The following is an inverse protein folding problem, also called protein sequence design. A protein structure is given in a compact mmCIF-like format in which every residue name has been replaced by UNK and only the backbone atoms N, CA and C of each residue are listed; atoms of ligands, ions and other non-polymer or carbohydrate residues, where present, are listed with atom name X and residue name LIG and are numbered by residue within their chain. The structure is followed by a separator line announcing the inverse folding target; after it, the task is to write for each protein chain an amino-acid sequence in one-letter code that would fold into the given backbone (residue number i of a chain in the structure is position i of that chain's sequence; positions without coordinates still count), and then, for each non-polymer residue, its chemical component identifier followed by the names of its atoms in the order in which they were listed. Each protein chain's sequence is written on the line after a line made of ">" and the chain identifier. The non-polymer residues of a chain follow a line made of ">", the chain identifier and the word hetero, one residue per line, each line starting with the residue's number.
data_IF_110916290726
#
_entry.id   IF_110916290726
#
_cell.length_a   1.000
_cell.length_b   1.000
_cell.length_c   1.000
_cell.angle_alpha   90.00
_cell.angle_beta   90.00
_cell.angle_gamma   90.00
#
_symmetry.space_group_name_H-M   'P 1'
#
loop_
_entity.id
_entity.type
_entity.pdbx_description
1 polymer ?
#
# COMPACT_ATOMS: atom_id res chain seq x y z
N UNK A 1 -19.90 66.92 -20.59
CA UNK A 1 -18.38 67.70 -19.75
C UNK A 1 -18.47 67.65 -18.33
N UNK A 2 -17.47 66.52 -17.73
CA UNK A 2 -17.54 66.90 -16.61
C UNK A 2 -17.16 65.21 -15.73
N UNK A 3 -17.12 64.14 -16.65
CA UNK A 3 -16.69 62.69 -16.02
C UNK A 3 -15.32 62.85 -16.41
N UNK A 4 -14.70 63.67 -15.41
CA UNK A 4 -13.25 63.67 -15.40
C UNK A 4 -12.70 63.72 -14.03
N UNK A 5 -13.40 63.49 -12.78
CA UNK A 5 -13.22 63.43 -11.69
C UNK A 5 -12.83 62.69 -10.98
N UNK A 6 -13.93 61.39 -11.16
CA UNK A 6 -14.28 60.03 -10.56
C UNK A 6 -13.32 59.14 -10.36
N UNK A 7 -12.54 58.82 -11.52
CA UNK A 7 -11.62 57.69 -12.06
C UNK A 7 -10.10 57.60 -11.17
N UNK A 8 -9.82 59.04 -10.94
CA UNK A 8 -8.22 58.98 -10.30
C UNK A 8 -8.54 58.24 -8.41
N UNK A 9 -10.03 58.76 -8.22
CA UNK A 9 -10.47 58.60 -6.79
C UNK A 9 -10.38 56.93 -6.85
N UNK A 10 -11.15 56.45 -7.47
CA UNK A 10 -11.68 54.95 -7.63
C UNK A 10 -10.39 53.91 -7.81
N UNK A 11 -9.58 54.58 -8.93
CA UNK A 11 -8.15 53.63 -9.04
C UNK A 11 -7.20 53.68 -7.90
N UNK A 12 -7.16 54.95 -7.16
CA UNK A 12 -6.92 55.06 -5.65
C UNK A 12 -7.17 53.84 -4.58
N UNK A 13 -8.43 53.72 -5.38
CA UNK A 13 -9.20 52.88 -3.96
C UNK A 13 -9.00 51.05 -4.22
N UNK A 14 -8.64 51.10 -5.26
CA UNK A 14 -8.21 49.50 -5.95
C UNK A 14 -7.57 49.06 -6.27
N UNK A 15 -6.48 49.41 -6.20
CA UNK A 15 -5.04 49.36 -6.40
C UNK A 15 -4.20 49.01 -4.90
N UNK A 16 -4.93 48.52 -3.88
CA UNK A 16 -4.65 47.99 -2.65
C UNK A 16 -5.21 46.60 -2.44
N UNK A 17 -5.80 45.64 -3.59
CA UNK A 17 -5.90 43.85 -3.53
C UNK A 17 -4.81 43.36 -4.08
N UNK A 18 -3.58 43.63 -3.09
CA UNK A 18 -3.04 42.58 -2.99
C UNK A 18 -3.92 41.86 -2.17
N UNK A 19 -4.56 40.62 -2.94
CA UNK A 19 -4.91 39.56 -2.05
C UNK A 19 -4.04 39.07 -0.86
N UNK A 20 -4.27 39.63 -0.03
CA UNK A 20 -3.41 38.91 1.08
C UNK A 20 -4.32 38.10 1.42
N UNK A 21 -3.89 36.59 0.96
CA UNK A 21 -4.23 35.67 1.86
C UNK A 21 -3.95 36.13 3.21
N UNK A 22 -5.39 36.09 4.23
CA UNK A 22 -4.89 36.71 5.60
C UNK A 22 -4.72 36.04 6.27
N UNK A 23 -3.56 35.18 6.33
CA UNK A 23 -2.39 34.90 7.01
C UNK A 23 -1.16 35.55 6.90
N UNK A 24 -1.53 36.26 7.62
CA UNK A 24 -0.19 37.70 8.24
C UNK A 24 0.91 37.04 8.96
N UNK A 25 0.93 35.81 8.55
CA UNK A 25 1.62 35.25 10.25
C UNK A 25 2.53 33.86 9.47
N UNK A 26 3.27 33.53 8.80
CA UNK A 26 4.37 32.54 8.06
C UNK A 26 5.34 32.21 8.50
N UNK A 27 6.26 31.04 8.26
CA UNK A 27 7.09 31.09 8.59
C UNK A 27 7.95 30.31 6.89
N UNK A 28 8.48 30.60 6.14
CA UNK A 28 9.36 29.57 5.35
C UNK A 28 10.70 29.86 5.17
N UNK A 29 10.75 28.42 5.18
CA UNK A 29 12.51 27.88 5.53
C UNK A 29 12.66 27.24 4.37
N UNK A 30 14.21 27.38 3.44
CA UNK A 30 14.64 26.75 2.25
C UNK A 30 15.50 25.93 2.86
N UNK A 31 15.49 24.99 3.41
CA UNK A 31 16.82 24.32 3.45
C UNK A 31 17.81 23.54 2.27
N UNK A 32 19.18 24.17 2.34
CA UNK A 32 19.99 23.70 1.07
C UNK A 32 20.50 22.10 1.41
N UNK A 33 20.34 21.83 2.73
CA UNK A 33 21.13 20.44 2.92
C UNK A 33 20.65 20.23 5.05
N UNK A 34 19.97 18.91 5.38
CA UNK A 34 20.04 18.88 6.66
C UNK A 34 20.68 17.14 6.47
N UNK A 35 21.80 16.99 7.34
CA UNK A 35 22.25 15.77 7.39
C UNK A 35 22.10 15.25 9.58
N UNK A 36 21.64 14.47 10.07
CA UNK A 36 21.12 14.09 11.05
C UNK A 36 21.58 12.90 11.53
N UNK A 37 22.34 12.79 11.92
CA UNK A 37 22.91 11.36 12.20
C UNK A 37 22.68 11.35 14.44
N UNK A 38 21.45 10.55 15.11
CA UNK A 38 21.79 10.33 16.43
C UNK A 38 23.22 9.92 16.99
N UNK A 39 23.64 10.88 18.08
CA UNK A 39 24.54 10.42 18.63
C UNK A 39 24.54 9.09 19.56
N UNK A 40 25.87 8.14 19.18
CA UNK A 40 25.85 6.59 19.79
C UNK A 40 25.35 6.84 21.33
N UNK A 41 26.48 7.91 22.32
CA UNK A 41 26.22 7.81 23.52
C UNK A 41 25.05 9.12 24.15
N UNK A 42 23.98 9.35 22.91
CA UNK A 42 22.66 9.94 23.31
C UNK A 42 23.04 11.27 23.39
N UNK A 43 24.51 11.88 24.00
CA UNK A 43 24.73 13.54 23.36
C UNK A 43 26.00 13.56 22.57
N UNK A 44 26.05 14.67 22.11
CA UNK A 44 27.17 15.22 21.07
C UNK A 44 26.68 15.83 19.89
N UNK A 45 28.16 16.07 18.98
CA UNK A 45 27.95 16.45 17.66
C UNK A 45 26.72 15.41 16.73
N UNK A 46 25.90 16.04 15.89
CA UNK A 46 24.71 15.37 15.21
C UNK A 46 24.52 15.69 13.94
N UNK A 47 25.36 16.59 13.43
CA UNK A 47 25.63 16.81 11.97
C UNK A 47 25.47 17.70 11.72
N UNK A 48 24.85 18.26 10.30
CA UNK A 48 25.00 19.69 10.05
C UNK A 48 23.47 20.44 9.74
N UNK A 49 23.92 21.92 9.50
CA UNK A 49 21.87 22.11 8.92
C UNK A 49 22.72 23.66 8.00
N UNK A 50 22.59 23.28 7.04
CA UNK A 50 22.58 24.30 5.45
C UNK A 50 21.38 25.16 4.96
N UNK A 51 20.55 26.42 5.29
CA UNK A 51 19.55 26.69 5.20
C UNK A 51 20.13 27.85 3.83
N UNK A 52 19.15 27.79 2.55
CA UNK A 52 19.18 29.15 1.80
C UNK A 52 18.82 30.69 2.25
N UNK A 53 17.27 30.36 2.74
CA UNK A 53 16.96 31.64 3.21
C UNK A 53 15.94 31.23 4.65
N UNK A 54 15.61 31.85 5.25
CA UNK A 54 14.57 32.09 6.12
C UNK A 54 13.78 33.49 6.34
N UNK A 55 12.39 33.37 5.94
CA UNK A 55 11.24 34.20 5.81
C UNK A 55 10.18 34.02 6.86
N UNK A 56 10.26 35.33 8.12
CA UNK A 56 9.47 35.16 8.80
C UNK A 56 8.22 36.02 8.78
N UNK A 57 7.14 36.33 8.82
CA UNK A 57 5.73 37.15 8.85
C UNK A 57 5.46 37.03 10.56
N UNK A 58 5.14 37.35 11.23
CA UNK A 58 4.57 37.14 12.38
C UNK A 58 3.68 38.74 12.90
N UNK A 59 2.56 38.76 12.98
CA UNK A 59 2.06 39.95 13.69
C UNK A 59 2.12 41.53 12.99
N UNK A 60 2.72 41.94 11.88
CA UNK A 60 3.18 42.59 11.42
C UNK A 60 4.92 43.11 10.90
N UNK A 61 5.48 42.05 11.58
CA UNK A 61 7.02 42.17 11.47
C UNK A 61 7.52 41.19 10.88
N UNK A 62 8.69 41.57 9.74
CA UNK A 62 9.15 40.97 8.53
C UNK A 62 10.39 40.79 8.82
N UNK A 63 10.74 39.31 8.97
CA UNK A 63 12.29 39.31 9.08
C UNK A 63 12.75 37.84 8.06
N UNK A 64 13.96 38.33 7.31
CA UNK A 64 14.12 37.77 6.01
C UNK A 64 16.19 37.58 6.38
N UNK A 65 16.47 36.34 6.41
CA UNK A 65 17.61 36.00 6.64
C UNK A 65 17.98 34.90 5.36
N UNK A 66 19.13 35.60 4.38
CA UNK A 66 19.84 34.87 3.61
C UNK A 66 21.07 34.74 4.04
N UNK A 67 21.67 33.20 4.07
CA UNK A 67 22.70 32.72 4.18
C UNK A 67 23.59 32.38 2.76
N UNK A 68 23.60 33.98 2.07
CA UNK A 68 24.65 33.95 1.13
C UNK A 68 26.18 33.95 1.76
N UNK A 69 26.74 33.10 0.99
CA UNK A 69 28.27 32.84 1.43
C UNK A 69 28.23 32.03 3.09
N UNK A 70 27.38 31.44 3.16
CA UNK A 70 27.40 29.88 4.21
C UNK A 70 27.76 30.18 5.46
N UNK A 71 27.52 31.77 5.82
CA UNK A 71 27.93 31.98 7.24
C UNK A 71 26.87 31.65 8.08
N UNK A 72 25.70 31.25 8.09
CA UNK A 72 24.65 30.36 8.71
C UNK A 72 24.96 28.87 8.73
N UNK A 73 26.23 28.59 8.30
CA UNK A 73 26.20 26.94 8.36
C UNK A 73 26.68 26.13 9.63
N UNK A 74 25.68 25.50 9.44
CA UNK A 74 25.45 25.27 11.44
C UNK A 74 25.96 23.63 11.66
N UNK A 75 27.01 23.24 12.80
CA UNK A 75 26.88 22.05 13.14
C UNK A 75 25.45 21.89 14.12
N UNK A 76 24.97 20.58 14.01
CA UNK A 76 24.19 20.03 14.92
C UNK A 76 25.00 19.72 16.46
N UNK A 77 24.55 20.06 17.30
CA UNK A 77 24.80 19.28 18.41
C UNK A 77 23.13 18.80 18.95
N UNK A 78 23.10 17.70 19.86
CA UNK A 78 22.24 16.89 20.92
C UNK A 78 22.89 16.27 21.76
N UNK A 79 21.71 16.89 23.12
CA UNK A 79 21.71 16.72 23.92
C UNK A 79 19.82 15.64 24.27
N UNK A 80 19.87 14.90 25.48
CA UNK A 80 18.41 14.07 25.53
C UNK A 80 17.30 15.32 25.51
N UNK A 81 17.57 16.38 26.25
CA UNK A 81 16.59 17.54 25.90
C UNK A 81 16.88 19.16 25.59
N UNK A 82 17.54 18.90 24.59
CA UNK A 82 18.22 20.04 23.97
C UNK A 82 19.07 19.61 22.52
N UNK A 83 18.34 20.28 21.01
CA UNK A 83 19.04 20.73 20.46
C UNK A 83 19.74 22.06 20.33
N UNK A 84 21.21 22.19 19.53
CA UNK A 84 21.61 23.17 19.41
C UNK A 84 22.03 23.15 18.26
N UNK A 85 22.43 24.87 17.44
CA UNK A 85 23.09 24.68 16.20
C UNK A 85 23.99 25.59 16.45
N UNK A 86 25.24 25.09 16.02
CA UNK A 86 26.42 26.41 16.34
C UNK A 86 27.32 26.24 15.10
N UNK A 87 26.93 27.62 14.48
CA UNK A 87 27.63 28.52 13.58
C UNK A 87 29.06 29.73 13.87
N UNK A 88 29.29 30.28 12.67
CA UNK A 88 30.62 30.77 12.79
C UNK A 88 29.86 31.83 13.61
N UNK A 89 28.81 32.61 13.56
CA UNK A 89 28.31 34.10 14.13
C UNK A 89 27.26 34.07 14.69
N UNK A 90 26.49 32.57 14.75
CA UNK A 90 25.44 32.58 15.61
C UNK A 90 25.16 31.00 16.12
N UNK A 91 24.46 30.68 17.53
CA UNK A 91 24.41 29.98 17.89
C UNK A 91 23.36 29.84 18.42
N UNK A 92 22.20 29.12 17.93
CA UNK A 92 20.81 28.76 18.57
C UNK A 92 20.64 27.45 19.59
N UNK A 93 19.88 27.38 20.45
CA UNK A 93 19.37 26.45 21.37
C UNK A 93 17.84 26.26 21.44
N UNK A 94 17.22 25.04 21.49
CA UNK A 94 16.15 25.06 21.71
C UNK A 94 16.24 23.70 22.90
N UNK A 95 15.44 23.46 23.78
CA UNK A 95 15.21 22.97 24.83
C UNK A 95 14.07 22.02 23.95
N UNK A 96 14.01 20.78 24.20
CA UNK A 96 12.86 19.40 23.99
C UNK A 96 12.77 19.11 24.93
N UNK A 97 11.41 18.51 24.43
CA UNK A 97 10.43 17.62 25.52
C UNK A 97 11.36 16.31 25.73
N UNK A 98 10.62 15.70 27.15
CA UNK A 98 11.38 14.41 27.23
C UNK A 98 11.09 13.52 26.27
N UNK A 99 9.89 13.54 26.11
CA UNK A 99 9.44 12.60 24.70
C UNK A 99 9.64 13.39 23.18
N UNK A 100 10.45 13.10 22.66
CA UNK A 100 11.33 14.16 21.38
C UNK A 100 11.27 13.24 20.31
N UNK A 101 10.94 12.86 19.30
CA UNK A 101 10.67 12.12 17.92
C UNK A 101 12.59 12.03 17.53
N UNK A 102 12.92 13.15 17.95
CA UNK A 102 15.07 13.01 17.32
C UNK A 102 15.32 12.16 18.19
N UNK A 103 14.85 11.60 19.45
CA UNK A 103 15.27 10.42 19.66
C UNK A 103 15.12 9.35 19.09
N UNK A 104 14.27 8.88 18.62
CA UNK A 104 13.68 7.99 17.59
C UNK A 104 14.41 7.67 16.37
N UNK A 105 15.00 9.05 15.90
CA UNK A 105 15.49 9.01 14.43
C UNK A 105 16.98 8.51 14.75
N UNK A 106 17.44 7.46 14.32
CA UNK A 106 18.85 7.24 14.16
C UNK A 106 19.56 8.54 12.81
N UNK A 107 18.76 8.55 11.93
CA UNK A 107 19.61 9.35 10.80
C UNK A 107 18.48 9.94 10.16
N UNK A 108 18.56 11.13 9.80
CA UNK A 108 17.57 12.35 8.83
C UNK A 108 18.48 12.89 7.93
N UNK A 109 18.21 12.66 6.30
CA UNK A 109 18.65 13.67 5.64
C UNK A 109 17.52 14.31 4.79
N UNK A 110 17.88 15.68 4.11
CA UNK A 110 17.10 16.32 3.76
C UNK A 110 17.58 17.17 2.44
N UNK A 111 17.56 17.50 1.91
CA UNK A 111 17.78 18.31 0.44
C UNK A 111 17.28 19.05 -0.10
N UNK A 112 17.60 20.39 -0.71
CA UNK A 112 17.08 21.01 -1.72
C UNK A 112 15.60 21.49 -1.58
N UNK A 113 15.10 21.37 -0.21
CA UNK A 113 13.80 21.55 0.53
C UNK A 113 13.03 22.40 0.87
N UNK A 114 11.90 23.21 0.97
CA UNK A 114 11.08 24.18 1.29
C UNK A 114 10.17 24.26 2.35
N UNK A 115 10.02 24.33 3.13
CA UNK A 115 9.25 24.46 4.35
C UNK A 115 8.14 25.90 3.84
N UNK A 116 6.53 25.43 4.12
CA UNK A 116 6.18 26.73 4.22
C UNK A 116 5.17 26.52 5.20
N UNK A 117 5.19 27.57 6.59
CA UNK A 117 4.28 27.01 7.83
C UNK A 117 3.43 28.26 7.83
N UNK A 118 1.82 28.29 8.01
CA UNK A 118 0.81 29.38 8.62
C UNK A 118 0.16 28.70 9.27
N UNK A 119 -1.24 29.28 10.26
CA UNK A 119 -2.22 28.93 10.74
C UNK A 119 -2.96 27.96 10.19
N UNK A 120 -3.28 27.97 8.76
CA UNK A 120 -3.64 27.50 7.90
C UNK A 120 -3.27 26.50 6.87
N UNK A 121 -2.20 26.19 6.85
CA UNK A 121 -1.35 25.00 5.99
C UNK A 121 -0.15 24.60 6.45
N UNK A 122 0.43 23.71 6.25
CA UNK A 122 1.99 23.61 6.47
C UNK A 122 1.61 22.61 4.74
N UNK A 123 3.53 23.02 4.15
CA UNK A 123 3.61 22.67 2.90
C UNK A 123 5.25 22.42 3.15
N UNK A 124 5.59 20.90 2.53
CA UNK A 124 6.70 20.38 2.79
C UNK A 124 7.02 20.31 0.98
N UNK A 125 7.98 20.55 0.78
CA UNK A 125 8.65 19.94 -0.70
C UNK A 125 9.92 20.28 -0.96
N UNK A 126 10.72 19.32 -1.86
CA UNK A 126 11.66 19.22 -1.62
C UNK A 126 12.38 17.77 -2.71
N UNK A 127 13.79 17.73 -3.13
CA UNK A 127 14.39 16.78 -4.22
C UNK A 127 14.32 15.96 -2.85
N UNK A 128 14.76 15.61 -1.77
CA UNK A 128 15.33 14.12 -1.53
C UNK A 128 15.32 14.75 0.42
N UNK A 129 14.25 13.85 0.79
CA UNK A 129 14.08 13.18 2.51
C UNK A 129 14.28 12.18 2.95
N UNK A 130 15.16 11.35 3.63
CA UNK A 130 15.47 10.42 4.36
C UNK A 130 15.35 10.02 5.67
N UNK A 131 14.94 9.31 6.12
CA UNK A 131 14.68 8.63 7.63
C UNK A 131 14.90 7.46 7.68
N UNK A 132 15.42 7.54 8.97
CA UNK A 132 15.78 6.00 9.44
C UNK A 132 15.75 6.09 11.02
N UNK A 133 15.04 4.83 11.36
CA UNK A 133 14.93 4.72 12.82
C UNK A 133 15.44 3.78 13.59
N UNK A 134 15.12 2.81 14.75
CA UNK A 134 15.22 1.43 14.71
C UNK A 134 14.77 0.35 13.80
N UNK A 135 13.85 0.43 13.41
CA UNK A 135 12.20 -0.24 12.74
C UNK A 135 12.61 0.05 11.13
N UNK A 136 12.54 1.09 10.76
CA UNK A 136 12.26 1.50 9.55
C UNK A 136 13.55 2.61 8.81
N UNK A 137 13.04 2.74 7.69
CA UNK A 137 13.78 3.26 6.64
C UNK A 137 13.12 4.09 5.75
N UNK A 138 12.12 5.08 5.56
CA UNK A 138 11.77 6.06 4.83
C UNK A 138 12.63 6.79 3.91
N UNK A 139 12.16 6.40 2.55
CA UNK A 139 13.29 7.39 1.35
C UNK A 139 11.84 8.45 0.80
N UNK A 140 11.94 9.91 0.51
CA UNK A 140 10.92 10.43 -0.66
C UNK A 140 11.85 10.98 -1.40
N UNK A 141 11.83 10.66 -2.70
CA UNK A 141 12.06 11.54 -3.95
C UNK A 141 11.54 12.66 -4.92
N UNK A 142 11.86 14.24 -4.97
CA UNK A 142 10.75 15.00 -5.55
C UNK A 142 9.57 15.08 -5.33
N UNK A 143 9.43 14.70 -3.94
CA UNK A 143 7.99 15.18 -3.10
C UNK A 143 7.38 16.38 -3.08
N UNK A 144 6.02 16.64 -2.55
CA UNK A 144 5.12 18.00 -2.33
C UNK A 144 4.31 16.71 -1.18
N UNK A 145 4.30 17.78 -0.40
CA UNK A 145 3.21 17.48 1.11
C UNK A 145 2.77 18.36 1.15
N UNK A 146 1.62 18.83 1.23
CA UNK A 146 0.57 19.23 1.89
C UNK A 146 -0.24 19.03 2.91
N UNK A 147 -0.70 20.15 4.01
CA UNK A 147 -1.03 19.51 4.68
C UNK A 147 -2.20 21.10 5.22
N UNK A 148 -3.73 20.34 5.58
CA UNK A 148 -4.93 21.37 5.38
C UNK A 148 -4.42 21.91 6.87
N UNK A 149 -5.13 22.98 7.64
CA UNK A 149 -5.60 23.51 8.23
C UNK A 149 -6.98 23.51 8.41
N UNK A 150 -8.02 22.72 9.43
CA UNK A 150 -9.28 23.27 9.86
C UNK A 150 -9.31 24.40 10.80
N UNK A 151 -10.22 25.06 11.04
CA UNK A 151 -10.31 25.97 12.25
C UNK A 151 -10.32 25.33 13.64
N UNK A 152 -10.11 24.30 14.21
CA UNK A 152 -9.60 23.81 15.21
C UNK A 152 -8.07 23.19 15.61
N UNK A 153 -7.13 23.30 14.41
CA UNK A 153 -5.94 23.25 14.33
C UNK A 153 -5.06 24.50 14.14
N UNK A 154 -3.63 24.97 14.57
CA UNK A 154 -3.05 25.99 14.69
C UNK A 154 -1.93 25.55 13.93
N UNK A 155 -1.58 25.21 12.56
CA UNK A 155 -0.94 24.81 11.88
C UNK A 155 0.77 24.92 12.22
N UNK A 156 1.08 26.02 12.97
CA UNK A 156 2.53 26.89 13.53
C UNK A 156 3.29 25.73 14.77
N UNK A 157 2.41 25.12 15.42
CA UNK A 157 2.21 24.09 16.42
C UNK A 157 3.10 22.57 15.83
N UNK A 158 3.87 22.11 16.23
CA UNK A 158 4.00 20.53 16.34
C UNK A 158 2.99 19.78 15.87
N UNK A 159 2.05 20.12 17.00
CA UNK A 159 0.80 19.06 17.55
C UNK A 159 0.05 19.45 16.65
N UNK A 160 -0.19 20.90 15.93
CA UNK A 160 -1.14 21.20 15.44
C UNK A 160 -0.58 20.54 13.95
N UNK A 161 0.59 20.61 13.12
CA UNK A 161 0.70 20.17 11.89
C UNK A 161 0.79 18.71 12.34
N UNK A 162 0.78 17.87 13.30
CA UNK A 162 0.63 16.49 13.02
C UNK A 162 -0.75 15.95 13.00
N UNK A 163 -1.88 16.63 13.28
CA UNK A 163 -3.59 16.90 13.60
C UNK A 163 -3.64 17.26 12.46
N UNK A 164 -3.21 18.44 11.75
CA UNK A 164 -3.74 18.81 10.43
C UNK A 164 -3.15 17.84 9.14
N UNK A 165 -1.72 17.21 9.36
CA UNK A 165 -1.70 15.86 8.45
C UNK A 165 -2.48 14.93 8.58
N UNK A 166 -2.79 14.51 9.75
CA UNK A 166 -3.45 13.26 9.65
C UNK A 166 -5.02 13.54 9.62
N UNK A 167 -5.73 14.95 9.35
CA UNK A 167 -6.93 15.11 8.90
C UNK A 167 -7.10 15.20 7.96
N UNK A 168 -6.29 16.47 7.12
CA UNK A 168 -6.00 16.89 5.76
C UNK A 168 -4.78 16.65 4.95
N UNK A 169 -4.15 15.64 4.11
CA UNK A 169 -3.23 15.25 3.41
C UNK A 169 -2.91 15.11 2.07
N UNK A 170 -2.30 15.95 1.33
CA UNK A 170 -1.62 15.59 -0.12
C UNK A 170 -0.07 15.05 0.10
N UNK A 171 -0.02 14.25 -0.49
CA UNK A 171 1.66 14.24 -0.93
C UNK A 171 1.47 13.55 -2.76
N UNK A 172 2.41 14.22 -3.30
CA UNK A 172 2.46 13.97 -5.08
C UNK A 172 3.86 14.06 -5.33
N UNK A 173 4.41 14.26 -6.62
CA UNK A 173 5.25 14.78 -7.35
C UNK A 173 5.23 15.97 -7.04
N UNK A 174 6.67 16.67 -6.83
CA UNK A 174 6.84 18.16 -6.88
C UNK A 174 6.18 18.67 -8.12
N UNK A 175 5.65 18.22 -9.91
CA UNK A 175 5.49 18.47 -10.52
C UNK A 175 4.32 17.83 -11.56
N UNK A 176 3.09 18.78 -11.21
CA UNK A 176 1.90 18.06 -12.54
C UNK A 176 2.62 17.43 -13.47
N UNK A 177 2.51 16.56 -14.11
CA UNK A 177 3.21 15.83 -14.97
C UNK A 177 4.76 15.76 -15.41
N UNK A 178 5.62 15.75 -13.90
CA UNK A 178 7.09 14.84 -13.97
C UNK A 178 6.73 13.32 -14.09
N UNK A 179 7.48 12.86 -15.03
CA UNK A 179 7.68 11.32 -15.07
C UNK A 179 7.96 10.76 -14.30
N UNK A 180 8.50 11.41 -13.02
CA UNK A 180 9.17 11.14 -11.68
C UNK A 180 8.35 11.46 -10.95
N UNK A 181 7.24 10.06 -10.77
CA UNK A 181 6.57 9.88 -9.42
C UNK A 181 7.67 9.90 -7.89
N UNK A 182 7.08 10.22 -6.73
CA UNK A 182 7.58 10.36 -5.66
C UNK A 182 7.60 9.20 -5.30
N UNK A 183 8.81 8.47 -5.50
CA UNK A 183 10.01 7.07 -4.65
C UNK A 183 9.56 7.42 -3.00
N UNK A 184 8.18 6.18 -2.75
CA UNK A 184 8.81 5.87 -1.75
C UNK A 184 9.31 4.44 -1.12
N UNK A 185 10.79 4.67 -0.27
CA UNK A 185 11.31 3.04 -0.14
C UNK A 185 11.16 3.15 1.30
N UNK A 186 10.51 1.61 1.64
CA UNK A 186 10.27 1.60 2.88
C UNK A 186 11.02 0.38 3.33
N UNK A 187 11.56 0.28 4.37
CA UNK A 187 12.06 -1.08 4.98
C UNK A 187 11.36 -1.82 6.41
N UNK A 188 11.12 -2.50 6.83
CA UNK A 188 11.08 -2.60 7.81
C UNK A 188 11.78 -4.11 8.62
N UNK A 189 12.50 -3.94 9.71
CA UNK A 189 13.13 -5.16 10.50
C UNK A 189 11.90 -5.55 11.28
N UNK A 190 11.60 -6.91 10.69
CA UNK A 190 10.68 -8.04 12.22
C UNK A 190 11.05 -9.37 12.40
N UNK A 191 10.21 -9.84 13.39
CA UNK A 191 10.60 -11.10 13.40
C UNK A 191 10.69 -11.97 12.30
N UNK A 192 9.36 -11.87 11.32
CA UNK A 192 9.38 -12.91 10.06
C UNK A 192 9.92 -12.51 9.34
N UNK A 193 11.44 -11.88 9.75
CA UNK A 193 12.31 -11.20 8.46
C UNK A 193 11.97 -9.56 7.93
N UNK A 194 13.02 -9.38 7.04
CA UNK A 194 13.04 -8.35 6.78
C UNK A 194 12.26 -7.63 5.50
N UNK A 195 11.33 -6.83 5.69
CA UNK A 195 10.50 -6.55 4.56
C UNK A 195 10.88 -5.47 3.55
N UNK A 196 11.20 -5.45 2.52
CA UNK A 196 11.47 -3.50 1.59
C UNK A 196 10.03 -3.42 0.90
N UNK A 197 9.52 -2.36 0.44
CA UNK A 197 8.56 -1.83 -0.12
C UNK A 197 9.67 -0.58 -1.08
N UNK A 198 9.12 -0.58 -2.34
CA UNK A 198 9.88 0.12 -3.00
C UNK A 198 8.47 0.68 -3.80
N UNK A 199 7.65 1.76 -3.79
CA UNK A 199 6.70 1.81 -4.35
C UNK A 199 6.77 3.93 -4.75
N UNK A 200 6.56 3.47 -6.69
CA UNK A 200 6.23 4.91 -7.12
C UNK A 200 5.10 5.69 -7.42
N UNK A 201 4.93 6.34 -6.30
CA UNK A 201 3.19 7.54 -6.10
C UNK A 201 3.21 8.49 -6.85
N UNK A 202 1.89 7.83 -7.56
CA UNK A 202 1.29 9.56 -7.93
C UNK A 202 0.66 10.43 -7.31
N UNK A 203 -0.06 10.10 -6.37
CA UNK A 203 -0.34 10.75 -4.74
C UNK A 203 -1.07 9.49 -3.81
N UNK A 204 -0.80 10.27 -2.30
CA UNK A 204 -1.30 9.73 -1.50
C UNK A 204 -2.05 10.96 -0.95
N UNK A 205 -3.77 10.67 -1.06
CA UNK A 205 -4.49 11.88 -0.19
C UNK A 205 -4.89 11.41 0.90
N UNK A 206 -5.16 12.12 1.80
CA UNK A 206 -5.78 11.76 3.07
C UNK A 206 -6.98 12.81 3.54
N UNK A 207 -8.23 12.56 3.65
CA UNK A 207 -9.50 13.23 3.90
C UNK A 207 -10.10 12.75 5.20
N UNK A 208 -10.94 13.58 5.92
CA UNK A 208 -11.29 13.12 7.42
C UNK A 208 -11.70 12.02 7.46
N UNK A 209 -12.34 11.07 6.42
CA UNK A 209 -13.05 9.67 6.54
C UNK A 209 -12.10 8.51 5.87
N UNK A 210 -11.00 9.17 5.11
CA UNK A 210 -10.46 8.30 3.83
C UNK A 210 -9.19 8.45 3.87
N UNK A 211 -8.47 7.45 3.46
CA UNK A 211 -6.96 7.50 2.60
C UNK A 211 -7.17 6.81 1.34
N UNK A 212 -6.69 7.61 0.17
CA UNK A 212 -6.32 7.28 -1.06
C UNK A 212 -4.78 7.46 -1.58
N UNK A 213 -4.56 6.50 -2.26
CA UNK A 213 -3.25 5.94 -2.56
C UNK A 213 -2.98 5.13 -3.85
N UNK A 214 -2.90 6.49 -5.02
CA UNK A 214 -2.29 6.21 -6.16
C UNK A 214 -0.95 5.79 -6.43
N UNK A 215 -1.15 4.45 -7.13
CA UNK A 215 0.85 4.30 -7.27
C UNK A 215 1.10 3.66 -8.68
N UNK A 216 2.11 3.86 -9.02
CA UNK A 216 2.50 3.84 -10.64
C UNK A 216 3.02 2.11 -11.24
N UNK A 217 3.85 2.20 -9.91
CA UNK A 217 4.59 0.72 -9.85
C UNK A 217 5.02 0.51 -8.15
N UNK A 218 5.01 -0.89 -7.93
CA UNK A 218 5.66 -1.24 -6.54
C UNK A 218 6.16 -2.81 -6.70
N UNK A 219 6.95 -3.15 -5.71
CA UNK A 219 7.71 -3.59 -5.51
C UNK A 219 8.03 -4.22 -3.89
N UNK A 220 7.24 -5.26 -3.49
CA UNK A 220 7.10 -5.89 -2.30
C UNK A 220 8.53 -7.02 -2.25
N UNK A 221 9.51 -6.83 -1.20
CA UNK A 221 10.46 -8.33 -1.01
C UNK A 221 10.45 -8.70 0.17
N UNK A 222 10.24 -9.51 0.25
CA UNK A 222 9.83 -10.82 1.66
C UNK A 222 10.45 -11.57 1.70
N UNK A 223 10.96 -12.65 2.62
CA UNK A 223 12.00 -13.74 2.77
C UNK A 223 11.40 -14.98 1.39
N UNK A 224 12.16 -15.06 0.50
CA UNK A 224 11.53 -16.08 -0.46
C UNK A 224 10.09 -15.67 -1.28
N UNK A 225 10.22 -14.46 -1.58
CA UNK A 225 8.55 -13.80 -2.10
C UNK A 225 9.55 -12.59 -2.59
N UNK A 226 8.94 -12.49 -3.96
CA UNK A 226 9.05 -10.83 -4.90
C UNK A 226 7.45 -10.96 -5.56
N UNK A 227 6.89 -9.47 -4.79
CA UNK A 227 5.74 -9.21 -5.49
C UNK A 227 5.86 -7.84 -6.36
N UNK A 228 5.42 -7.82 -7.11
CA UNK A 228 5.76 -6.95 -8.21
C UNK A 228 4.28 -6.47 -8.93
N UNK A 229 4.43 -5.01 -8.48
CA UNK A 229 2.78 -4.72 -9.24
C UNK A 229 2.76 -3.16 -10.35
N UNK A 230 1.87 -3.35 -10.73
CA UNK A 230 1.76 -2.05 -11.45
C UNK A 230 1.15 -1.05 -11.44
N UNK A 231 0.42 -0.21 -12.00
CA UNK A 231 -0.68 0.75 -11.27
C UNK A 231 -1.79 0.43 -10.58
N UNK A 232 -1.64 0.65 -9.05
CA UNK A 232 -2.45 0.36 -8.19
C UNK A 232 -3.37 1.10 -7.48
N UNK A 233 -4.15 1.13 -7.33
CA UNK A 233 -5.21 2.66 -6.24
C UNK A 233 -5.59 1.59 -5.08
N UNK A 234 -5.35 2.30 -3.84
CA UNK A 234 -6.01 2.27 -2.61
C UNK A 234 -6.45 2.82 -2.01
N UNK A 235 -7.79 2.27 -1.79
CA UNK A 235 -8.64 3.38 -1.06
C UNK A 235 -9.64 2.58 0.36
N UNK A 236 -9.17 3.17 1.41
CA UNK A 236 -9.40 3.11 2.65
C UNK A 236 -10.04 3.79 3.69
N UNK A 237 -10.89 3.41 5.06
CA UNK A 237 -11.81 3.94 5.43
C UNK A 237 -10.46 4.99 7.37
N UNK A 238 -10.47 5.59 7.55
CA UNK A 238 -9.71 6.11 8.75
C UNK A 238 -10.95 6.67 9.66
N UNK A 239 -10.16 6.95 11.14
CA UNK A 239 -11.42 7.91 11.65
C UNK A 239 -11.33 9.30 11.32
N UNK A 240 -12.34 9.84 11.38
CA UNK A 240 -12.77 10.91 11.21
C UNK A 240 -11.84 12.42 11.88
N UNK A 241 -11.57 12.04 13.30
CA UNK A 241 -11.05 12.15 14.93
C UNK A 241 -9.89 11.64 15.65
N UNK A 242 -9.07 11.23 14.06
CA UNK A 242 -7.80 11.26 14.25
C UNK A 242 -7.03 12.43 14.43
N UNK A 243 -6.65 12.25 16.46
CA UNK A 243 -5.94 13.38 16.58
C UNK A 243 -4.09 13.40 16.71
N UNK A 244 -4.07 12.06 16.99
CA UNK A 244 -2.46 11.30 16.89
C UNK A 244 -2.24 10.09 16.63
N UNK A 245 -0.86 9.96 15.93
CA UNK A 245 -0.76 8.76 15.28
C UNK A 245 -0.40 7.33 15.98
N UNK A 246 -1.89 6.69 15.58
CA UNK A 246 -2.31 5.32 16.25
C UNK A 246 -1.93 4.34 15.05
N UNK A 247 -0.98 4.06 14.82
CA UNK A 247 -0.83 2.91 13.54
C UNK A 247 -1.61 1.60 13.47
N UNK A 248 -1.74 1.16 14.87
CA UNK A 248 -2.46 0.20 14.87
C UNK A 248 -4.12 0.37 14.92
N UNK A 249 -4.73 1.23 14.93
CA UNK A 249 -6.00 1.91 14.58
C UNK A 249 -6.36 2.33 13.34
N UNK A 250 -5.45 3.15 12.77
CA UNK A 250 -5.03 3.60 11.50
C UNK A 250 -5.39 2.22 10.91
N UNK A 251 -4.43 0.95 10.60
CA UNK A 251 -4.77 -0.24 9.80
C UNK A 251 -5.70 -1.43 10.65
N UNK A 252 -6.05 -1.17 11.42
CA UNK A 252 -7.35 -1.60 11.40
C UNK A 252 -8.64 -1.28 11.01
N UNK A 253 -8.94 0.38 11.14
CA UNK A 253 -9.93 0.54 10.29
C UNK A 253 -9.75 0.84 8.69
N UNK A 254 -8.53 0.50 8.35
CA UNK A 254 -8.14 0.82 6.89
C UNK A 254 -8.34 -0.31 6.25
N UNK A 255 -8.39 -1.77 7.10
CA UNK A 255 -8.71 -3.34 6.70
C UNK A 255 -9.96 -3.60 7.14
N UNK A 256 -10.88 -2.72 7.50
CA UNK A 256 -12.45 -2.71 8.21
C UNK A 256 -13.12 -2.56 6.79
N UNK A 257 -12.68 -1.21 6.20
CA UNK A 257 -13.00 -0.73 4.94
C UNK A 257 -12.10 -0.33 3.92
N UNK A 258 -11.74 -1.74 2.92
CA UNK A 258 -10.78 -1.43 1.79
C UNK A 258 -10.88 -1.47 0.67
N UNK A 259 -10.55 -1.00 -0.19
CA UNK A 259 -10.97 -1.05 -1.59
C UNK A 259 -9.52 -1.18 -2.10
N UNK A 260 -8.77 -1.85 -3.22
CA UNK A 260 -7.74 -2.22 -4.49
C UNK A 260 -8.29 -2.42 -5.72
N UNK A 261 -7.38 -1.46 -6.81
CA UNK A 261 -7.75 -2.73 -7.62
C UNK A 261 -6.10 -2.28 -8.21
N UNK A 262 -5.69 -3.16 -8.79
CA UNK A 262 -4.39 -3.21 -9.15
C UNK A 262 -4.16 -3.97 -10.31
N UNK A 263 -3.46 -3.59 -11.78
CA UNK A 263 -3.38 -4.12 -12.37
C UNK A 263 -1.99 -4.95 -12.72
N UNK A 264 -2.12 -6.10 -12.77
CA UNK A 264 -0.79 -7.19 -13.59
C UNK A 264 0.46 -6.82 -12.10
N UNK A 265 -0.28 -7.56 -11.16
CA UNK A 265 0.45 -8.40 -9.79
C UNK A 265 1.16 -9.85 -10.40
N UNK A 266 2.35 -9.49 -10.27
CA UNK A 266 3.89 -10.90 -10.30
C UNK A 266 3.93 -11.06 -9.10
N UNK A 267 3.55 -12.13 -8.25
CA UNK A 267 3.71 -12.71 -7.62
C UNK A 267 5.28 -14.06 -7.89
N UNK A 268 6.29 -14.02 -7.15
CA UNK A 268 7.11 -14.87 -7.63
C UNK A 268 7.82 -15.45 -6.64
N UNK A 269 7.74 -16.81 -6.36
CA UNK A 269 7.72 -18.13 -5.18
C UNK A 269 9.32 -18.21 -5.60
N UNK A 270 10.54 -17.79 -4.88
CA UNK A 270 11.78 -18.05 -5.39
C UNK A 270 12.27 -19.70 -4.80
N UNK A 271 11.39 -20.80 -3.74
CA UNK A 271 11.70 -21.67 -3.31
C UNK A 271 10.78 -22.78 -4.24
N UNK A 272 9.96 -22.32 -4.77
CA UNK A 272 9.02 -23.48 -5.91
C UNK A 272 9.54 -22.54 -7.29
N UNK A 273 9.64 -22.15 -7.58
CA UNK A 273 10.01 -21.36 -8.90
C UNK A 273 9.06 -21.29 -9.27
N UNK A 274 8.04 -20.48 -8.57
CA UNK A 274 6.72 -20.41 -9.21
C UNK A 274 6.27 -19.24 -9.18
N UNK A 275 5.49 -18.40 -10.86
CA UNK A 275 5.43 -17.35 -10.60
C UNK A 275 3.74 -17.44 -11.00
N UNK A 276 2.93 -16.62 -10.09
CA UNK A 276 1.89 -15.99 -10.40
C UNK A 276 1.45 -14.74 -10.60
N UNK A 277 0.72 -14.60 -11.88
CA UNK A 277 0.04 -13.30 -12.48
C UNK A 277 -1.05 -13.42 -12.09
N UNK A 278 -2.02 -12.03 -11.60
CA UNK A 278 -2.81 -11.75 -11.15
C UNK A 278 -3.43 -10.12 -11.69
N UNK A 279 -4.31 -9.86 -12.50
CA UNK A 279 -4.95 -8.90 -12.96
C UNK A 279 -6.45 -8.56 -11.95
N UNK A 280 -6.01 -7.71 -10.65
CA UNK A 280 -6.88 -7.75 -9.59
C UNK A 280 -7.81 -6.44 -10.14
N UNK A 281 -9.05 -7.15 -10.73
CA UNK A 281 -10.50 -5.71 -11.18
C UNK A 281 -10.49 -4.97 -9.25
N UNK A 282 -10.77 -6.03 -8.39
CA UNK A 282 -10.78 -5.77 -7.05
C UNK A 282 -10.48 -6.57 -6.17
N UNK A 283 -9.89 -6.38 -4.92
CA UNK A 283 -10.26 -6.59 -3.77
C UNK A 283 -10.81 -5.35 -2.80
N UNK A 284 -12.41 -5.80 -2.30
CA UNK A 284 -13.13 -5.17 -1.28
C UNK A 284 -12.68 -5.61 -0.06
N UNK A 285 -12.89 -5.14 0.88
CA UNK A 285 -13.67 -5.71 2.44
C UNK A 285 -14.46 -4.64 2.51
N UNK A 286 -15.81 -4.73 3.11
CA UNK A 286 -16.76 -3.97 3.54
C UNK A 286 -17.93 -4.70 4.01
N UNK A 287 -18.49 -4.05 5.59
CA UNK A 287 -19.68 -4.57 6.04
C UNK A 287 -19.26 -6.12 6.47
N UNK A 288 -17.86 -6.63 6.83
CA UNK A 288 -17.51 -7.93 7.48
C UNK A 288 -17.61 -8.70 6.13
N UNK A 289 -17.57 -8.02 4.56
CA UNK A 289 -17.27 -8.98 3.58
C UNK A 289 -15.94 -8.91 3.02
N UNK A 290 -15.43 -9.86 2.39
CA UNK A 290 -14.20 -9.82 1.76
C UNK A 290 -14.41 -9.96 0.13
N UNK A 291 -14.34 -9.22 -0.77
CA UNK A 291 -14.86 -9.64 -2.56
C UNK A 291 -13.46 -9.59 -3.25
N UNK A 292 -13.10 -10.62 -3.94
CA UNK A 292 -11.98 -10.49 -4.64
C UNK A 292 -12.26 -10.79 -5.86
N UNK A 293 -12.01 -9.74 -7.07
CA UNK A 293 -12.49 -10.06 -8.33
C UNK A 293 -11.23 -10.03 -9.38
N UNK A 294 -10.92 -10.83 -10.15
CA UNK A 294 -10.22 -11.15 -11.06
C UNK A 294 -10.38 -11.87 -12.27
N UNK A 295 -10.18 -10.93 -13.70
CA UNK A 295 -10.57 -11.18 -14.97
C UNK A 295 -9.60 -12.47 -15.43
N UNK A 296 -8.44 -12.59 -15.27
CA UNK A 296 -7.66 -13.51 -14.97
C UNK A 296 -6.31 -13.74 -13.97
N UNK A 297 -6.43 -15.13 -13.43
CA UNK A 297 -5.10 -15.50 -12.65
C UNK A 297 -4.58 -17.02 -13.13
N UNK A 298 -3.42 -16.23 -13.21
CA UNK A 298 -2.04 -17.72 -14.14
C UNK A 298 -0.98 -18.10 -12.66
N UNK A 299 -1.30 -19.16 -12.82
CA UNK A 299 -0.11 -19.97 -12.43
C UNK A 299 0.73 -20.47 -12.85
N UNK A 300 2.26 -20.42 -13.25
CA UNK A 300 3.61 -20.82 -14.20
C UNK A 300 4.49 -21.55 -13.42
N UNK A 301 4.41 -22.45 -13.75
CA UNK A 301 6.00 -23.50 -13.14
C UNK A 301 7.15 -23.60 -14.75
N UNK A 302 7.95 -24.10 -14.43
CA UNK A 302 8.63 -25.06 -15.56
C UNK A 302 7.93 -25.73 -16.47
N UNK A 303 7.04 -26.36 -15.99
CA UNK A 303 6.73 -27.04 -16.96
C UNK A 303 5.20 -26.71 -17.46
N UNK A 304 4.34 -26.55 -16.68
CA UNK A 304 3.07 -25.86 -17.03
C UNK A 304 2.47 -24.24 -16.58
N UNK A 305 1.61 -24.17 -17.41
CA UNK A 305 0.40 -22.62 -17.29
C UNK A 305 -1.04 -23.23 -16.37
N UNK A 306 -1.32 -22.63 -15.53
CA UNK A 306 -2.96 -22.88 -15.48
C UNK A 306 -3.58 -21.65 -15.31
N UNK A 307 -4.51 -21.19 -16.09
CA UNK A 307 -5.04 -19.80 -16.27
C UNK A 307 -6.71 -20.43 -15.43
N UNK A 308 -7.13 -19.25 -14.26
CA UNK A 308 -7.78 -18.85 -13.70
C UNK A 308 -8.73 -17.87 -15.01
N UNK A 309 -10.15 -17.84 -15.46
CA UNK A 309 -10.72 -17.04 -15.74
C UNK A 309 -11.74 -16.36 -15.20
N UNK A 310 -12.19 -15.20 -14.77
CA UNK A 310 -13.43 -14.70 -14.44
C UNK A 310 -13.51 -15.14 -12.60
N UNK A 311 -12.27 -14.76 -11.93
CA UNK A 311 -12.57 -15.53 -10.44
C UNK A 311 -13.24 -14.20 -9.81
N UNK A 312 -14.57 -14.52 -8.93
CA UNK A 312 -14.92 -14.09 -8.15
C UNK A 312 -15.05 -14.88 -6.83
N UNK A 313 -14.36 -14.91 -5.18
CA UNK A 313 -14.40 -14.95 -4.21
C UNK A 313 -15.17 -13.87 -3.41
N UNK A 314 -16.41 -13.84 -2.57
CA UNK A 314 -17.11 -13.49 -1.70
C UNK A 314 -16.73 -14.12 -0.57
N UNK A 315 -16.46 -13.61 0.49
CA UNK A 315 -16.48 -14.40 1.96
C UNK A 315 -16.59 -13.71 3.35
N UNK A 316 -17.27 -13.92 4.09
CA UNK A 316 -17.18 -13.35 5.40
C UNK A 316 -15.41 -13.06 6.12
N UNK A 317 -15.32 -11.73 6.56
CA UNK A 317 -13.97 -11.33 6.85
C UNK A 317 -14.85 -10.75 8.41
N UNK A 318 -14.48 -10.76 9.23
CA UNK A 318 -15.21 -10.22 10.60
C UNK A 318 -13.74 -8.85 11.08
N UNK A 319 -14.20 -8.07 11.42
CA UNK A 319 -13.89 -6.83 11.39
C UNK A 319 -12.62 -7.25 12.58
N UNK A 320 -12.49 -8.24 13.11
CA UNK A 320 -11.61 -8.27 14.41
C UNK A 320 -10.17 -9.36 13.73
N UNK A 321 -10.55 -9.84 12.35
CA UNK A 321 -9.64 -10.80 11.73
C UNK A 321 -8.45 -10.03 10.85
N UNK A 322 -7.07 -10.61 11.31
CA UNK A 322 -6.03 -10.32 10.76
C UNK A 322 -6.40 -10.85 9.08
N UNK A 323 -6.23 -9.94 8.26
CA UNK A 323 -6.09 -10.05 7.10
C UNK A 323 -4.68 -10.85 6.75
N UNK A 324 -3.20 -10.52 7.26
CA UNK A 324 -2.44 -11.42 7.04
C UNK A 324 -2.05 -12.44 7.76
N UNK A 325 -3.24 -12.95 8.18
CA UNK A 325 -3.30 -14.44 8.57
C UNK A 325 -4.57 -15.23 7.72
N UNK A 326 -3.75 -15.53 6.38
CA UNK A 326 -5.15 -16.67 6.30
C UNK A 326 -5.48 -17.75 6.40
N UNK A 327 -4.76 -18.34 7.64
CA UNK A 327 -5.65 -19.50 8.62
C UNK A 327 -7.07 -18.57 8.89
N UNK A 328 -7.04 -17.79 9.40
CA UNK A 328 -8.08 -17.14 9.89
C UNK A 328 -9.11 -16.50 8.20
N UNK A 329 -8.44 -16.26 7.49
CA UNK A 329 -9.28 -16.05 6.58
C UNK A 329 -9.80 -17.30 5.72
N UNK A 330 -9.30 -17.68 5.56
CA UNK A 330 -9.64 -19.49 5.41
C UNK A 330 -10.92 -20.02 5.91
N UNK A 331 -10.81 -19.92 7.36
CA UNK A 331 -11.79 -20.28 8.42
C UNK A 331 -13.18 -19.51 8.14
N UNK A 332 -12.65 -17.97 8.40
CA UNK A 332 -13.87 -17.36 8.29
C UNK A 332 -14.70 -17.38 6.68
N UNK A 333 -13.78 -17.64 5.38
CA UNK A 333 -14.54 -18.53 4.46
C UNK A 333 -15.30 -19.46 4.63
N UNK A 334 -14.73 -20.52 5.20
CA UNK A 334 -14.98 -21.74 5.23
C UNK A 334 -17.18 -21.65 6.09
N UNK A 335 -17.08 -20.80 7.06
CA UNK A 335 -18.22 -20.59 7.91
C UNK A 335 -19.41 -19.95 6.80
N UNK A 336 -18.93 -18.72 5.61
CA UNK A 336 -19.77 -18.19 4.89
C UNK A 336 -19.15 -17.75 4.09
N UNK A 337 -19.30 -18.63 2.59
CA UNK A 337 -18.33 -17.93 1.80
C UNK A 337 -18.69 -18.56 0.19
N UNK A 338 -18.35 -18.23 -1.12
CA UNK A 338 -18.35 -18.55 -2.71
C UNK A 338 -17.17 -17.82 -3.31
N UNK A 339 -17.29 -19.19 -3.94
CA UNK A 339 -16.36 -18.99 -5.02
C UNK A 339 -16.94 -19.12 -6.63
N UNK A 340 -16.79 -18.27 -7.40
CA UNK A 340 -17.17 -18.73 -8.89
C UNK A 340 -15.75 -18.61 -9.63
N UNK A 341 -15.73 -19.02 -10.68
CA UNK A 341 -14.42 -19.15 -11.70
C UNK A 341 -15.25 -19.62 -12.75
N UNK A 342 -14.93 -19.16 -13.85
CA UNK A 342 -15.68 -19.08 -15.33
C UNK A 342 -15.09 -20.46 -16.33
N UNK A 343 -13.92 -20.38 -16.00
CA UNK A 343 -13.11 -21.33 -16.44
C UNK A 343 -11.82 -21.53 -16.26
N UNK A 344 -11.39 -22.82 -16.42
CA UNK A 344 -9.95 -23.12 -16.36
C UNK A 344 -9.41 -23.86 -17.42
N UNK A 345 -8.53 -23.23 -17.90
CA UNK A 345 -7.50 -23.97 -18.75
C UNK A 345 -6.26 -24.32 -18.20
N UNK A 346 -5.19 -24.86 -18.72
CA UNK A 346 -4.05 -25.56 -18.56
C UNK A 346 -3.10 -25.70 -19.87
N UNK A 347 -1.89 -25.48 -20.02
CA UNK A 347 -0.93 -26.03 -20.86
C UNK A 347 0.28 -26.09 -20.53
N UNK A 348 1.25 -27.09 -21.49
CA UNK A 348 2.43 -27.48 -20.77
C UNK A 348 3.83 -26.82 -21.34
N UNK A 349 3.08 -25.42 -21.69
CA UNK A 349 4.00 -24.51 -21.97
C UNK A 349 4.69 -23.50 -21.05
N UNK A 350 5.09 -23.82 -19.59
CA UNK A 350 5.30 -23.24 -18.35
C UNK A 350 6.39 -21.78 -18.74
N UNK A 351 7.81 -23.09 -19.01
CA UNK A 351 8.71 -21.86 -19.12
C UNK A 351 8.34 -20.52 -19.87
N UNK A 352 7.73 -20.83 -21.49
CA UNK A 352 7.33 -19.48 -22.16
C UNK A 352 6.52 -18.10 -21.10
N UNK A 353 5.89 -18.65 -20.18
CA UNK A 353 5.08 -18.12 -19.60
C UNK A 353 6.07 -17.19 -17.82
N UNK A 354 6.86 -18.06 -17.83
CA UNK A 354 7.57 -17.67 -16.73
C UNK A 354 8.86 -16.53 -17.68
N UNK A 355 9.18 -16.61 -18.59
CA UNK A 355 10.12 -15.68 -20.06
C UNK A 355 9.23 -14.39 -19.90
N UNK A 356 7.96 -14.41 -20.19
CA UNK A 356 7.22 -13.21 -20.67
C UNK A 356 6.90 -12.72 -19.19
N UNK A 357 6.89 -12.93 -17.95
CA UNK A 357 6.93 -12.24 -16.51
C UNK A 357 7.97 -10.94 -16.60
N UNK A 358 9.13 -11.81 -16.90
CA UNK A 358 10.40 -11.01 -16.62
C UNK A 358 10.03 -9.50 -17.26
N UNK A 359 9.09 -9.49 -18.48
CA UNK A 359 8.92 -8.30 -19.32
C UNK A 359 7.80 -7.52 -19.57
N UNK A 360 7.25 -7.91 -18.26
CA UNK A 360 5.44 -7.63 -18.65
C UNK A 360 5.15 -6.13 -17.95
N UNK A 361 5.79 -5.41 -17.38
CA UNK A 361 5.77 -3.84 -17.06
C UNK A 361 6.28 -3.19 -17.83
N UNK A 362 7.28 -3.24 -18.97
CA UNK A 362 8.06 -2.78 -19.96
C UNK A 362 6.95 -2.70 -20.74
N UNK A 363 6.36 -3.98 -21.73
CA UNK A 363 6.06 -4.11 -22.71
C UNK A 363 4.30 -4.49 -22.65
N UNK A 364 3.84 -3.50 -22.16
CA UNK A 364 2.12 -3.47 -21.85
C UNK A 364 1.61 -4.77 -22.01
N UNK A 365 2.05 -6.04 -22.03
CA UNK A 365 1.67 -7.63 -22.22
C UNK A 365 0.65 -7.71 -21.28
N UNK A 366 -0.61 -8.21 -21.37
CA UNK A 366 -1.47 -8.97 -20.73
C UNK A 366 -1.43 -10.71 -21.21
N UNK A 367 -0.48 -11.46 -20.20
CA UNK A 367 -0.31 -12.88 -20.00
C UNK A 367 -1.87 -13.53 -20.30
N UNK A 368 -2.49 -13.41 -19.61
CA UNK A 368 -3.98 -13.53 -19.59
C UNK A 368 -5.33 -13.71 -20.58
N UNK A 369 -4.34 -13.02 -21.47
CA UNK A 369 -5.39 -12.53 -22.97
C UNK A 369 -4.65 -14.27 -23.82
N UNK A 370 -3.37 -14.63 -23.72
CA UNK A 370 -2.45 -15.69 -24.73
C UNK A 370 -3.66 -16.99 -24.76
N UNK A 371 -3.73 -17.04 -23.40
CA UNK A 371 -4.29 -17.98 -23.17
C UNK A 371 -5.91 -18.28 -23.57
N UNK A 372 -6.26 -19.32 -24.92
CA UNK A 372 -7.67 -18.84 -25.47
C UNK A 372 -8.37 -19.42 -24.46
N UNK A 373 -10.10 -19.09 -23.78
CA UNK A 373 -11.26 -19.53 -23.10
C UNK A 373 -11.47 -20.63 -23.40
N UNK A 374 -11.36 -20.94 -25.02
CA UNK A 374 -11.98 -22.11 -25.58
C UNK A 374 -11.33 -23.33 -25.25
N UNK A 375 -10.44 -23.11 -24.89
CA UNK A 375 -9.36 -24.71 -24.37
C UNK A 375 -9.68 -25.01 -23.06
N UNK A 376 -10.36 -24.28 -22.61
CA UNK A 376 -10.72 -24.63 -20.75
C UNK A 376 -10.99 -25.98 -20.93
N UNK A 377 -10.66 -26.85 -19.91
CA UNK A 377 -10.88 -27.97 -19.43
C UNK A 377 -12.09 -28.10 -18.51
N UNK A 378 -12.73 -27.02 -18.03
CA UNK A 378 -13.43 -26.84 -16.75
C UNK A 378 -14.05 -25.64 -17.15
N UNK A 379 -15.55 -25.51 -16.43
CA UNK A 379 -15.86 -24.54 -17.14
C UNK A 379 -17.28 -24.16 -15.89
N UNK A 380 -17.32 -23.12 -15.78
CA UNK A 380 -18.82 -23.26 -14.84
C UNK A 380 -18.67 -23.26 -13.29
N UNK A 381 -17.50 -23.60 -12.84
CA UNK A 381 -16.78 -23.70 -11.31
C UNK A 381 -17.35 -22.45 -10.36
N UNK A 382 -18.02 -23.37 -8.98
CA UNK A 382 -18.77 -22.53 -8.00
C UNK A 382 -18.90 -23.69 -7.02
N UNK A 383 -18.08 -22.99 -6.06
CA UNK A 383 -17.64 -23.24 -4.36
C UNK A 383 -18.83 -22.69 -3.81
N UNK A 384 -19.55 -23.27 -2.85
CA UNK A 384 -20.22 -22.64 -1.40
C UNK A 384 -19.72 -23.61 -0.32
N UNK A 385 -19.10 -22.45 0.21
CA UNK A 385 -19.28 -22.51 1.57
C UNK A 385 -19.97 -22.15 2.78
N UNK A 386 -20.69 -22.95 3.77
CA UNK A 386 -21.57 -23.07 4.65
C UNK A 386 -21.58 -24.10 5.64
N UNK A 387 -21.53 -22.91 6.87
CA UNK A 387 -20.98 -23.68 7.88
C UNK A 387 -20.00 -24.93 8.31
N UNK A 388 -18.89 -25.41 7.42
CA UNK A 388 -17.84 -25.79 7.34
C UNK A 388 -18.38 -26.71 6.26
N UNK A 389 -19.41 -26.69 5.70
CA UNK A 389 -19.52 -27.61 4.78
C UNK A 389 -19.50 -26.73 2.78
N UNK A 390 -18.57 -27.96 2.34
CA UNK A 390 -18.32 -27.46 0.58
C UNK A 390 -19.56 -28.02 -0.20
N UNK A 391 -19.90 -26.95 -1.20
CA UNK A 391 -20.52 -27.83 -2.57
C UNK A 391 -19.97 -27.01 -3.40
N UNK A 392 -19.64 -28.25 -4.19
CA UNK A 392 -18.90 -28.04 -5.53
C UNK A 392 -19.38 -27.93 -6.33
N UNK A 393 -19.60 -27.82 -7.77
CA UNK A 393 -20.30 -27.72 -9.33
C UNK A 393 -19.42 -27.29 -10.51
N UNK A 394 -19.74 -28.10 -11.17
CA UNK A 394 -18.15 -27.83 -11.95
C UNK A 394 -18.15 -28.48 -13.75
N UNK A 395 -18.44 -28.17 -14.38
CA UNK A 395 -18.77 -28.51 -16.32
C UNK A 395 -17.12 -28.98 -16.60
N UNK A 396 -17.10 -30.02 -16.97
CA UNK A 396 -15.71 -30.63 -17.11
C UNK A 396 -16.21 -31.17 -18.25
N UNK A 397 -15.05 -31.32 -19.75
CA UNK A 397 -14.97 -31.88 -20.59
C UNK A 397 -13.97 -33.16 -20.54
N UNK A 398 -14.75 -34.39 -21.08
CA UNK A 398 -14.80 -35.32 -21.21
C UNK A 398 -14.39 -36.26 -22.31
N UNK A 399 -13.78 -36.11 -23.18
CA UNK A 399 -14.04 -36.73 -24.83
C UNK A 399 -13.97 -35.75 -25.48
N UNK A 400 -15.43 -35.72 -25.90
CA UNK A 400 -16.25 -34.74 -26.95
C UNK A 400 -17.52 -34.29 -25.97
N UNK A 401 -17.59 -34.99 -24.99
CA UNK A 401 -18.64 -34.21 -23.76
C UNK A 401 -18.52 -33.73 -22.81
N UNK A 402 -19.27 -33.39 -22.50
CA UNK A 402 -19.54 -31.83 -21.02
C UNK A 402 -20.09 -32.44 -20.26
N UNK A 403 -19.72 -32.57 -19.12
CA UNK A 403 -20.42 -33.30 -17.68
C UNK A 403 -20.47 -32.19 -16.53
N UNK A 404 -21.64 -32.02 -16.05
CA UNK A 404 -21.55 -31.35 -14.68
C UNK A 404 -21.05 -32.41 -13.62
N UNK A 405 -20.44 -32.15 -13.00
CA UNK A 405 -19.84 -32.97 -11.58
C UNK A 405 -20.30 -32.07 -10.44
N UNK A 406 -21.24 -32.94 -9.41
CA UNK A 406 -21.27 -32.10 -8.10
C UNK A 406 -20.50 -32.52 -6.61
N UNK A 407 -20.21 -32.18 -5.99
CA UNK A 407 -19.06 -32.33 -4.60
C UNK A 407 -19.77 -31.60 -4.05
N UNK A 408 -20.41 -32.61 -2.79
CA UNK A 408 -20.37 -32.26 -1.26
C UNK A 408 -19.76 -32.94 -0.16
N UNK A 409 -18.70 -31.85 0.35
CA UNK A 409 -17.82 -32.57 1.88
C UNK A 409 -18.12 -31.60 2.83
N UNK A 410 -17.76 -31.72 3.91
CA UNK A 410 -17.55 -31.61 5.30
C UNK A 410 -15.99 -31.02 5.55
N UNK A 411 -15.77 -29.79 6.33
CA UNK A 411 -14.37 -29.04 5.88
C UNK A 411 -13.80 -29.41 7.40
N UNK A 412 -13.01 -29.69 7.35
CA UNK A 412 -12.19 -30.32 8.76
C UNK A 412 -10.71 -28.83 8.59
N UNK A 413 -10.61 -27.93 9.88
CA UNK A 413 -9.05 -26.60 9.56
C UNK A 413 -8.49 -26.93 10.67
N UNK A 414 -7.52 -27.36 10.50
CA UNK A 414 -6.69 -27.19 11.70
C UNK A 414 -4.83 -26.35 11.60
N UNK A 415 -5.30 -25.00 12.28
CA UNK A 415 -4.34 -23.75 11.39
C UNK A 415 -3.26 -24.42 12.14
N UNK A 416 -3.02 -25.28 13.27
CA UNK A 416 -1.53 -25.66 13.58
C UNK A 416 -0.88 -26.84 13.24
N UNK A 417 -1.69 -26.95 12.55
CA UNK A 417 -0.54 -27.77 11.63
C UNK A 417 -0.75 -27.38 10.15
N UNK A 418 -1.70 -26.10 9.51
CA UNK A 418 -1.64 -25.63 8.42
C UNK A 418 -1.97 -26.80 7.56
N UNK A 419 -3.34 -27.45 8.34
CA UNK A 419 -4.07 -28.41 7.61
C UNK A 419 -5.17 -28.25 7.09
N UNK A 420 -5.86 -28.61 5.64
CA UNK A 420 -7.52 -28.38 5.54
C UNK A 420 -7.60 -29.53 5.18
N UNK A 421 -8.68 -30.36 5.59
CA UNK A 421 -9.39 -31.60 5.27
C UNK A 421 -10.45 -31.51 4.98
N UNK A 422 -10.56 -32.07 3.83
CA UNK A 422 -11.95 -32.04 3.15
C UNK A 422 -12.58 -33.90 3.27
N UNK A 423 -13.60 -34.01 3.57
CA UNK A 423 -14.39 -35.32 3.83
C UNK A 423 -15.39 -35.37 2.74
N UNK A 424 -15.40 -36.00 1.45
CA UNK A 424 -16.04 -36.52 0.47
C UNK A 424 -17.57 -36.41 1.10
N UNK A 425 -18.61 -36.14 1.35
CA UNK A 425 -19.98 -37.25 1.50
C UNK A 425 -20.86 -37.29 0.34
N UNK A 426 -20.79 -36.41 -0.50
CA UNK A 426 -21.73 -36.57 -1.80
C UNK A 426 -21.17 -36.74 -2.72
N UNK A 427 -21.06 -37.26 -3.86
CA UNK A 427 -20.39 -37.04 -5.10
C UNK A 427 -21.44 -37.16 -6.39
N UNK A 428 -22.38 -36.60 -7.54
CA UNK A 428 -23.25 -36.64 -8.76
C UNK A 428 -22.16 -36.57 -9.75
N UNK A 429 -22.00 -37.85 -10.51
CA UNK A 429 -21.22 -37.60 -11.34
C UNK A 429 -22.06 -38.04 -12.85
N UNK A 430 -22.09 -38.07 -14.11
CA UNK A 430 -22.85 -37.87 -15.32
C UNK A 430 -23.08 -39.44 -15.83
N UNK A 431 -22.67 -40.42 -14.96
CA UNK A 431 -23.36 -42.05 -15.22
C UNK A 431 -23.42 -42.34 -14.06
N UNK A 432 -24.05 -41.50 -13.46
CA UNK A 432 -25.37 -42.30 -12.10
C UNK A 432 -24.52 -42.21 -11.30
N UNK A 433 -25.33 -43.21 -9.59
CA UNK A 433 -25.07 -42.91 -8.60
C UNK A 433 -23.98 -44.04 -8.25
N UNK A 434 -22.68 -43.32 -7.58
CA UNK A 434 -21.95 -44.09 -6.53
C UNK A 434 -20.38 -44.13 -7.14
N UNK A 435 -19.75 -43.31 -8.06
CA UNK A 435 -18.22 -43.59 -7.91
C UNK A 435 -17.62 -42.58 -7.21
N UNK A 436 -17.44 -42.48 -6.06
CA UNK A 436 -16.83 -41.75 -5.05
C UNK A 436 -15.01 -42.02 -5.66
N UNK A 437 -14.93 -43.30 -5.32
CA UNK A 437 -13.35 -43.47 -6.02
C UNK A 437 -13.07 -43.37 -7.47
N UNK A 438 -13.50 -43.08 -8.18
CA UNK A 438 -13.63 -42.79 -9.64
C UNK A 438 -13.35 -41.43 -9.72
N UNK A 439 -14.35 -40.24 -8.92
CA UNK A 439 -13.58 -38.83 -8.70
C UNK A 439 -12.72 -38.61 -7.88
N UNK A 440 -12.34 -39.62 -6.89
CA UNK A 440 -10.85 -39.71 -6.25
C UNK A 440 -9.60 -40.54 -7.13
N UNK A 441 -9.75 -41.03 -8.53
CA UNK A 441 -8.71 -41.43 -9.12
C UNK A 441 -8.98 -40.22 -10.03
N UNK A 442 -9.73 -39.56 -10.57
CA UNK A 442 -9.29 -38.09 -11.31
C UNK A 442 -8.65 -37.15 -10.53
N UNK A 443 -8.75 -37.14 -9.10
CA UNK A 443 -8.59 -35.68 -8.53
C UNK A 443 -7.15 -35.95 -8.52
N UNK A 444 -6.92 -37.27 -7.62
CA UNK A 444 -5.19 -38.24 -7.61
C UNK A 444 -4.13 -37.65 -9.04
N UNK A 445 -5.41 -38.13 -10.37
CA UNK A 445 -4.45 -38.01 -11.36
C UNK A 445 -4.20 -36.57 -11.69
N UNK A 446 -4.99 -35.59 -10.81
CA UNK A 446 -5.26 -34.24 -12.39
C UNK A 446 -4.87 -33.32 -10.99
N UNK A 447 -4.90 -33.17 -9.84
CA UNK A 447 -4.71 -32.29 -8.70
C UNK A 447 -3.18 -33.46 -7.83
N UNK A 448 -2.04 -32.87 -8.82
CA UNK A 448 -1.57 -33.27 -8.00
C UNK A 448 -0.12 -31.93 -7.47
N UNK A 449 0.25 -31.95 -6.15
CA UNK A 449 1.00 -30.89 -5.73
C UNK A 449 1.22 -31.55 -4.31
N UNK A 450 3.12 -31.27 -3.82
CA UNK A 450 3.31 -32.33 -2.86
C UNK A 450 2.42 -31.62 -1.37
N UNK A 451 1.59 -30.82 -1.53
CA UNK A 451 0.88 -30.24 -0.53
C UNK A 451 -0.54 -31.00 -0.80
N UNK A 452 -1.08 -31.88 -1.62
CA UNK A 452 -2.32 -32.68 -1.47
C UNK A 452 -1.86 -33.85 -1.04
N UNK A 453 -2.23 -34.64 -0.09
CA UNK A 453 -2.78 -36.19 0.05
C UNK A 453 -4.33 -36.54 0.02
N UNK A 454 -4.31 -37.66 -0.32
CA UNK A 454 -5.42 -38.34 -0.51
C UNK A 454 -5.73 -39.87 0.24
N UNK A 455 -6.11 -39.56 1.16
CA UNK A 455 -6.87 -40.51 2.16
C UNK A 455 -8.33 -41.00 2.24
N UNK A 456 -8.75 -42.11 1.75
CA UNK A 456 -9.86 -42.70 1.54
C UNK A 456 -10.81 -42.07 0.98
N UNK A 457 -11.62 -40.88 1.66
CA UNK A 457 -12.68 -40.12 0.74
C UNK A 457 -11.98 -38.67 1.17
N UNK A 458 -11.30 -38.52 2.01
CA UNK A 458 -10.72 -37.05 2.28
C UNK A 458 -9.32 -36.68 1.36
N UNK A 459 -9.59 -35.23 1.53
CA UNK A 459 -8.42 -34.95 0.45
C UNK A 459 -7.82 -33.53 1.31
N UNK A 460 -6.48 -34.04 1.45
CA UNK A 460 -5.82 -33.66 2.59
C UNK A 460 -5.38 -32.31 2.20
N UNK A 461 -4.82 -31.47 2.08
CA UNK A 461 -4.09 -29.80 1.78
C UNK A 461 -3.58 -29.36 3.05
N UNK A 462 -1.92 -29.32 2.54
CA UNK A 462 -0.91 -28.81 3.80
C UNK A 462 -0.83 -27.54 3.23
N UNK A 463 -0.49 -26.73 4.14
CA UNK A 463 -0.07 -25.13 3.34
C UNK A 463 1.32 -25.05 4.02
#
# INVERSE_FOLDING_TARGET
>A
MGMKKLVPILCLATSINVFAVNSSNFIEIDISKMDYKLPEKGSGDAGILNFRQVNLSWDGMNIGINNSNKIFDSKIFFRPRFIGFAGEHLNLGFQLEEENALKTINTLNIQESKFLINPQFFSFNGKEFAMTDASMKLKLKKFNLYCGGSAKYDLTTADGIIAGCLMESLINAQEENSLSAAEVEYYSVSETGDMNLVSKLNNIELSPAQIIADTTRNTIDIPGYKIDTGAAKVACAKDPELKELNSEKMTKDCLGDLEVVARKIVFNDEKEETKFFIDLEKLQIKDERLIFKTPSTQIADKESVTTLFDTKVACMKSFDSDLFDMQQVLAECFKDGNLAISKIASNDDGKKYLDLYEGIFENDLNPGQRQRSSDADVKNISVGFKNNKVFLSADVKVLIKNFTITVQADVEHHPKDNTIIFHVTKTRLPFGIGWRKLLMYFLKKNLVGSFITYEGNSIIIKM
#
